data_IF_348301577389
#
_entry.id   IF_348301577389
#
_cell.length_a   1.000
_cell.length_b   1.000
_cell.length_c   1.000
_cell.angle_alpha   90.00
_cell.angle_beta   90.00
_cell.angle_gamma   90.00
#
_symmetry.space_group_name_H-M   'P 1'
#
loop_
_entity.id
_entity.type
_entity.pdbx_description
1 polymer ?
#
# COMPACT_ATOMS: atom_id res chain seq x y z
N UNK A 1 55.80 -47.05 0.13
CA UNK A 1 55.97 -45.71 -0.77
C UNK A 1 54.48 -44.80 -0.51
N UNK A 2 54.39 -44.28 0.39
CA UNK A 2 52.76 -43.68 0.37
C UNK A 2 53.02 -41.98 -0.66
N UNK A 3 52.36 -42.20 -1.77
CA UNK A 3 51.91 -41.14 -2.98
C UNK A 3 51.15 -39.77 -2.07
N UNK A 4 51.64 -38.73 -1.36
CA UNK A 4 51.16 -38.01 -0.87
C UNK A 4 50.54 -37.21 -2.35
N UNK A 5 49.27 -37.57 -2.32
CA UNK A 5 48.39 -36.41 -3.13
C UNK A 5 48.09 -35.07 -3.33
N UNK A 6 49.05 -34.15 -3.64
CA UNK A 6 49.15 -32.87 -3.28
C UNK A 6 47.35 -32.49 -4.27
N UNK A 7 46.51 -31.68 -3.81
CA UNK A 7 45.66 -31.15 -4.30
C UNK A 7 46.43 -30.25 -5.62
N UNK A 8 45.96 -29.98 -6.62
CA UNK A 8 46.45 -29.35 -7.91
C UNK A 8 45.73 -28.00 -7.39
N UNK A 9 46.33 -27.19 -7.91
CA UNK A 9 45.37 -25.33 -7.42
C UNK A 9 44.68 -25.18 -8.55
N UNK A 10 44.82 -26.06 -9.81
CA UNK A 10 43.81 -25.87 -10.67
C UNK A 10 42.00 -26.86 -10.13
N UNK A 11 41.75 -27.88 -9.62
CA UNK A 11 40.97 -28.25 -8.68
C UNK A 11 40.41 -27.04 -7.79
N UNK A 12 41.22 -26.83 -6.85
CA UNK A 12 41.17 -25.69 -5.81
C UNK A 12 40.64 -24.22 -6.47
N UNK A 13 41.09 -23.60 -7.44
CA UNK A 13 40.21 -22.44 -8.00
C UNK A 13 38.89 -22.82 -8.63
N UNK A 14 38.83 -23.65 -9.36
CA UNK A 14 37.38 -24.24 -9.84
C UNK A 14 36.31 -24.44 -8.63
N UNK A 15 36.85 -25.36 -7.43
CA UNK A 15 35.86 -25.74 -6.69
C UNK A 15 35.17 -23.99 -5.72
N UNK A 16 36.33 -22.93 -5.92
CA UNK A 16 35.72 -22.01 -5.14
C UNK A 16 35.15 -20.98 -6.12
N UNK A 17 35.34 -21.29 -7.44
CA UNK A 17 34.23 -20.55 -8.73
C UNK A 17 33.19 -21.23 -8.93
N UNK A 18 33.08 -22.39 -8.60
CA UNK A 18 31.38 -23.28 -8.15
C UNK A 18 30.76 -22.69 -7.09
N UNK A 19 31.82 -22.97 -6.01
CA UNK A 19 31.32 -21.89 -4.84
C UNK A 19 30.68 -20.48 -4.88
N UNK A 20 31.05 -19.38 -5.24
CA UNK A 20 30.51 -18.48 -5.73
C UNK A 20 29.39 -18.27 -6.26
N UNK A 21 29.25 -19.18 -7.57
CA UNK A 21 28.04 -19.22 -8.85
C UNK A 21 26.66 -19.99 -7.98
N UNK A 22 27.43 -20.74 -6.90
CA UNK A 22 26.27 -21.56 -5.99
C UNK A 22 25.26 -20.50 -4.88
N UNK A 23 26.52 -19.98 -4.29
CA UNK A 23 25.75 -18.81 -3.52
C UNK A 23 25.38 -17.05 -4.04
N UNK A 24 25.98 -16.99 -5.39
CA UNK A 24 25.04 -16.59 -6.40
C UNK A 24 23.62 -16.68 -6.52
N UNK A 25 23.31 -17.49 -7.25
CA UNK A 25 22.31 -18.70 -7.38
C UNK A 25 21.13 -18.26 -5.94
N UNK A 26 21.55 -18.77 -5.06
CA UNK A 26 21.27 -18.77 -3.78
C UNK A 26 20.41 -17.60 -3.86
N UNK A 27 21.22 -16.28 -3.44
CA UNK A 27 21.01 -15.18 -3.12
C UNK A 27 20.03 -14.77 -4.17
N UNK A 28 19.98 -15.12 -5.61
CA UNK A 28 18.91 -14.99 -6.63
C UNK A 28 17.40 -15.53 -6.57
N UNK A 29 17.74 -16.86 -5.62
CA UNK A 29 16.15 -17.40 -5.83
C UNK A 29 15.83 -16.26 -5.12
N UNK A 30 16.54 -16.42 -3.74
CA UNK A 30 15.56 -16.18 -2.44
C UNK A 30 15.08 -14.25 -2.41
N UNK A 31 15.84 -13.69 -3.46
CA UNK A 31 15.01 -12.08 -3.69
C UNK A 31 14.22 -12.64 -4.59
N UNK A 32 14.09 -13.60 -5.87
CA UNK A 32 13.03 -14.08 -7.17
C UNK A 32 11.90 -13.73 -5.60
N UNK A 33 12.01 -14.93 -4.74
CA UNK A 33 11.22 -15.73 -4.18
C UNK A 33 9.91 -14.54 -3.60
N UNK A 34 10.89 -13.85 -2.57
CA UNK A 34 10.64 -12.40 -1.90
C UNK A 34 9.32 -11.78 -3.31
N UNK A 35 10.37 -11.40 -4.37
CA UNK A 35 9.22 -10.49 -5.69
C UNK A 35 7.82 -11.51 -5.35
N UNK A 36 8.02 -12.57 -5.86
CA UNK A 36 6.63 -13.23 -5.60
C UNK A 36 5.77 -13.11 -4.73
N UNK A 37 6.25 -13.52 -3.67
CA UNK A 37 5.21 -13.45 -2.37
C UNK A 37 4.49 -12.02 -2.41
N UNK A 38 5.68 -10.82 -2.35
CA UNK A 38 5.06 -9.74 -2.15
C UNK A 38 3.93 -9.34 -3.49
N UNK A 39 4.39 -9.49 -4.75
CA UNK A 39 3.05 -9.70 -5.92
C UNK A 39 1.94 -10.62 -5.62
N UNK A 40 1.90 -11.79 -4.95
CA UNK A 40 0.60 -12.42 -4.41
C UNK A 40 -0.15 -11.82 -3.44
N UNK A 41 0.63 -10.71 -2.38
CA UNK A 41 -0.17 -10.48 -1.33
C UNK A 41 -0.62 -8.73 -1.81
N UNK A 42 0.35 -8.40 -2.81
CA UNK A 42 -0.26 -7.34 -3.25
C UNK A 42 -1.46 -7.62 -3.76
N UNK A 43 -2.33 -8.45 -4.48
CA UNK A 43 -3.33 -8.57 -5.10
C UNK A 43 -4.78 -8.26 -3.97
N UNK A 44 -4.44 -8.59 -2.37
CA UNK A 44 -5.33 -8.41 -1.55
C UNK A 44 -5.50 -6.76 -1.32
N UNK A 45 -4.05 -6.10 -1.45
CA UNK A 45 -4.41 -4.89 -1.41
C UNK A 45 -4.84 -3.80 -2.29
N UNK A 46 -4.66 -4.28 -3.92
CA UNK A 46 -5.00 -3.49 -5.30
C UNK A 46 -6.41 -2.93 -4.85
N UNK A 47 -7.15 -4.21 -4.23
CA UNK A 47 -8.80 -3.50 -4.67
C UNK A 47 -9.25 -2.49 -3.31
N UNK A 48 -8.67 -2.47 -2.29
CA UNK A 48 -8.90 -1.90 -1.36
C UNK A 48 -7.91 -0.61 -1.65
N UNK A 49 -6.89 -0.08 -2.24
CA UNK A 49 -6.59 0.93 -2.45
C UNK A 49 -7.21 1.66 -3.93
N UNK A 50 -7.84 1.06 -4.28
CA UNK A 50 -8.66 1.47 -5.71
C UNK A 50 -9.79 2.22 -5.30
N UNK A 51 -10.89 1.52 -4.05
CA UNK A 51 -11.50 1.76 -3.20
C UNK A 51 -11.47 2.92 -2.43
N UNK A 52 -10.17 2.64 -1.73
CA UNK A 52 -9.99 4.37 -1.24
C UNK A 52 -9.75 5.47 -2.50
N UNK A 53 -9.10 5.45 -3.27
CA UNK A 53 -9.20 6.00 -4.48
C UNK A 53 -10.72 6.92 -4.96
N UNK A 54 -11.66 6.08 -5.25
CA UNK A 54 -13.25 5.93 -5.38
C UNK A 54 -13.51 7.10 -4.83
N UNK A 55 -13.05 6.76 -3.15
CA UNK A 55 -14.08 7.28 -2.40
C UNK A 55 -13.35 8.85 -2.08
N UNK A 56 -12.29 8.91 -2.36
CA UNK A 56 -11.45 10.52 -2.54
C UNK A 56 -12.32 11.05 -3.25
N UNK A 57 -12.01 10.69 -4.79
CA UNK A 57 -12.77 10.92 -5.72
C UNK A 57 -14.34 11.52 -5.85
N UNK A 58 -15.07 10.44 -5.03
CA UNK A 58 -16.76 10.94 -4.50
C UNK A 58 -16.65 12.05 -3.35
N UNK A 59 -15.68 12.08 -2.60
CA UNK A 59 -15.88 13.23 -1.28
C UNK A 59 -15.63 14.50 -2.32
N UNK A 60 -14.45 14.62 -3.50
CA UNK A 60 -14.39 15.96 -3.80
C UNK A 60 -15.72 16.03 -4.78
N UNK A 61 -16.58 15.32 -5.35
CA UNK A 61 -17.51 15.65 -5.77
C UNK A 61 -18.94 15.80 -5.03
N UNK A 62 -18.47 15.26 -3.48
CA UNK A 62 -19.85 15.91 -2.80
C UNK A 62 -19.25 17.35 -2.56
N UNK A 63 -18.11 17.64 -1.98
CA UNK A 63 -17.69 19.01 -1.91
C UNK A 63 -18.31 20.08 -3.17
N UNK A 64 -18.15 19.81 -4.08
CA UNK A 64 -18.18 20.51 -5.40
C UNK A 64 -19.76 20.64 -5.57
N UNK A 65 -20.83 19.73 -4.93
CA UNK A 65 -22.12 20.01 -5.15
C UNK A 65 -22.55 20.73 -3.71
N UNK A 66 -21.90 20.82 -2.74
CA UNK A 66 -22.41 21.06 -1.25
C UNK A 66 -22.91 22.22 -1.38
N UNK A 67 -23.95 22.36 -0.92
CA UNK A 67 -25.11 23.81 -0.83
C UNK A 67 -24.99 24.37 0.35
N UNK A 68 -24.22 23.57 1.96
CA UNK A 68 -24.41 23.99 3.20
C UNK A 68 -22.77 23.35 3.48
N UNK A 69 -22.30 23.78 4.47
CA UNK A 69 -21.59 23.44 5.60
C UNK A 69 -19.95 23.59 4.89
N UNK A 70 -19.86 24.67 3.68
CA UNK A 70 -18.67 24.33 2.86
C UNK A 70 -17.30 24.61 3.17
N UNK A 71 -17.43 25.14 4.46
CA UNK A 71 -16.36 25.26 5.25
C UNK A 71 -15.91 23.91 5.91
N UNK A 72 -16.59 23.10 6.43
CA UNK A 72 -16.31 22.40 6.65
C UNK A 72 -16.03 20.99 5.92
N UNK A 73 -17.02 20.99 5.04
CA UNK A 73 -16.37 20.03 3.44
C UNK A 73 -15.19 19.95 3.20
N UNK A 74 -14.87 21.74 3.42
CA UNK A 74 -13.51 21.86 2.30
C UNK A 74 -12.41 21.37 2.96
N UNK A 75 -12.68 21.65 4.38
CA UNK A 75 -11.13 21.20 5.99
C UNK A 75 -11.31 19.39 5.27
N UNK A 76 -12.44 18.57 5.12
CA UNK A 76 -12.44 17.23 4.77
C UNK A 76 -11.85 16.74 4.06
N UNK A 77 -12.46 17.43 2.82
CA UNK A 77 -11.68 17.58 1.62
C UNK A 77 -10.08 17.86 1.11
N UNK A 78 -9.66 18.41 1.91
CA UNK A 78 -7.60 18.75 2.14
C UNK A 78 -7.36 17.64 3.04
N UNK A 79 -7.80 17.16 4.33
CA UNK A 79 -7.40 15.75 4.96
C UNK A 79 -7.60 14.89 3.70
N UNK A 80 -8.73 14.74 3.25
CA UNK A 80 -8.96 13.39 2.04
C UNK A 80 -7.55 13.30 0.90
N UNK A 81 -7.35 14.90 0.33
CA UNK A 81 -6.71 14.90 -0.53
C UNK A 81 -5.19 14.33 -0.31
N UNK A 82 -4.67 14.90 1.26
CA UNK A 82 -3.51 14.49 1.85
C UNK A 82 -3.06 12.80 2.14
N UNK A 83 -4.67 12.42 1.94
CA UNK A 83 -4.71 10.80 2.68
C UNK A 83 -4.58 10.22 1.35
N UNK A 84 -4.86 10.79 0.09
CA UNK A 84 -5.31 10.22 -1.04
C UNK A 84 -3.75 10.10 -1.70
N UNK A 85 -3.14 11.60 -1.77
CA UNK A 85 -1.46 11.81 -1.83
C UNK A 85 -0.51 10.46 -1.12
N UNK A 86 -0.60 10.36 0.07
CA UNK A 86 0.11 9.55 0.62
C UNK A 86 0.00 7.93 0.11
N UNK A 87 -1.00 7.71 0.10
CA UNK A 87 -1.79 6.00 -0.35
C UNK A 87 -1.40 5.88 -2.10
N UNK A 88 -1.51 6.85 -3.04
CA UNK A 88 -0.76 7.07 -4.15
C UNK A 88 0.79 6.84 -4.10
N UNK A 89 1.51 7.77 -3.64
CA UNK A 89 3.03 8.01 -3.13
C UNK A 89 2.95 5.88 -2.56
N UNK A 90 2.69 5.53 -1.90
CA UNK A 90 2.87 4.24 -1.64
C UNK A 90 2.65 3.27 -2.43
N UNK A 91 1.40 3.56 -3.36
CA UNK A 91 1.21 2.26 -4.75
C UNK A 91 2.47 2.61 -5.54
N UNK A 92 2.34 3.95 -5.88
CA UNK A 92 4.27 4.20 -7.45
C UNK A 92 5.39 3.82 -6.50
N UNK A 93 5.42 3.48 -5.33
CA UNK A 93 6.51 2.66 -4.84
C UNK A 93 6.50 1.28 -4.18
N UNK A 94 5.85 0.72 -4.94
CA UNK A 94 5.35 -0.84 -4.31
C UNK A 94 6.30 -1.71 -4.12
N UNK A 95 7.19 -1.48 -5.31
CA UNK A 95 8.46 -2.20 -5.41
C UNK A 95 9.62 -2.20 -4.21
N UNK A 96 9.49 -0.64 -3.81
CA UNK A 96 10.58 -0.08 -3.11
C UNK A 96 9.91 -0.68 -1.49
N UNK A 97 8.50 -0.40 -1.60
CA UNK A 97 7.78 -1.22 -0.12
C UNK A 97 7.24 -2.39 -0.05
N UNK A 98 7.57 -3.39 -1.17
CA UNK A 98 7.49 -5.28 -0.68
C UNK A 98 6.97 -5.34 0.56
N UNK A 99 8.14 -5.25 1.32
CA UNK A 99 7.63 -5.53 3.14
C UNK A 99 6.70 -4.83 3.70
N UNK A 100 6.31 -3.75 3.13
CA UNK A 100 4.85 -3.41 3.95
C UNK A 100 3.70 -4.52 3.36
N UNK A 101 3.43 -4.55 1.82
CA UNK A 101 2.42 -5.43 1.39
C UNK A 101 2.86 -7.11 1.52
N UNK A 102 3.90 -7.35 2.34
CA UNK A 102 4.01 -8.54 2.88
C UNK A 102 3.62 -8.63 4.29
N UNK A 103 3.15 -7.96 4.89
CA UNK A 103 2.42 -7.92 6.53
C UNK A 103 1.22 -7.92 6.55
N UNK A 104 0.62 -8.79 6.88
CA UNK A 104 -0.88 -9.11 6.97
C UNK A 104 -1.70 -7.91 8.46
N UNK A 105 -0.47 -7.19 9.23
CA UNK A 105 -1.04 -6.35 9.76
C UNK A 105 -1.25 -5.12 9.17
N UNK A 106 -0.56 -5.04 8.46
CA UNK A 106 -0.02 -3.73 6.99
C UNK A 106 -1.58 -3.52 6.56
N UNK A 107 -2.31 -5.16 6.27
CA UNK A 107 -3.49 -5.40 5.14
C UNK A 107 -4.42 -4.84 6.54
N UNK A 108 -4.61 -4.92 7.27
CA UNK A 108 -5.31 -4.73 8.18
C UNK A 108 -5.83 -3.11 8.43
N UNK A 109 -4.27 -2.36 8.46
CA UNK A 109 -4.59 -0.81 8.72
C UNK A 109 -4.98 -0.63 6.99
N UNK A 110 -5.01 -0.89 6.12
CA UNK A 110 -5.41 -0.58 5.02
C UNK A 110 -7.14 -0.90 4.87
N UNK A 111 -7.50 -1.94 5.17
CA UNK A 111 -8.56 -2.02 5.63
C UNK A 111 -9.61 -0.76 6.41
N UNK A 112 -8.82 -0.74 7.47
CA UNK A 112 -9.09 0.25 8.71
C UNK A 112 -8.90 1.52 7.76
N UNK A 113 -8.05 2.08 7.30
CA UNK A 113 -8.43 2.98 6.37
C UNK A 113 -9.52 3.61 5.55
N UNK A 114 -9.51 2.41 4.53
CA UNK A 114 -10.52 2.45 3.84
C UNK A 114 -11.80 2.56 4.44
N UNK A 115 -12.10 2.15 5.63
CA UNK A 115 -13.32 2.15 6.50
C UNK A 115 -13.58 3.46 6.90
N UNK A 116 -12.53 4.15 7.18
CA UNK A 116 -12.66 5.51 7.80
C UNK A 116 -12.71 6.44 6.26
N UNK A 117 -12.38 6.71 5.34
CA UNK A 117 -12.51 6.97 4.24
C UNK A 117 -13.64 7.07 3.74
N UNK A 118 -14.40 5.49 3.45
CA UNK A 118 -16.19 5.48 4.00
C UNK A 118 -16.44 6.34 5.09
N UNK A 119 -16.56 6.75 6.23
CA UNK A 119 -17.51 6.96 7.20
C UNK A 119 -16.80 8.58 6.82
N UNK A 120 -16.15 9.11 6.35
CA UNK A 120 -15.41 10.51 6.23
C UNK A 120 -16.78 10.58 5.28
N UNK A 121 -16.46 9.81 3.89
CA UNK A 121 -17.72 10.24 2.41
C UNK A 121 -19.42 9.97 2.96
N UNK A 122 -19.69 9.32 4.02
CA UNK A 122 -20.88 8.97 4.20
C UNK A 122 -21.49 10.74 5.30
N UNK A 123 -20.32 10.91 6.39
CA UNK A 123 -20.26 12.21 6.59
C UNK A 123 -20.57 13.16 6.05
N UNK A 124 -19.26 13.73 4.82
CA UNK A 124 -19.54 14.62 4.16
C UNK A 124 -20.97 14.66 2.99
N UNK A 125 -21.66 13.32 2.94
CA UNK A 125 -23.07 13.50 1.95
C UNK A 125 -23.92 14.31 3.08
N UNK A 126 -23.79 13.87 4.11
CA UNK A 126 -24.72 14.16 5.12
C UNK A 126 -24.91 16.02 5.37
N UNK A 127 -24.20 16.06 5.75
CA UNK A 127 -23.58 17.68 6.07
C UNK A 127 -23.63 18.67 4.87
N UNK A 128 -23.07 18.27 3.35
CA UNK A 128 -22.99 18.94 2.23
C UNK A 128 -24.17 19.33 2.12
N UNK A 129 -25.35 18.79 2.54
CA UNK A 129 -26.63 18.79 2.16
C UNK A 129 -27.84 19.71 3.43
N UNK A 130 -27.07 18.98 4.52
CA UNK A 130 -27.49 19.78 5.84
C UNK A 130 -27.29 21.74 5.96
N UNK A 131 -28.73 21.95 5.66
CA UNK A 131 -28.54 23.68 6.24
C UNK A 131 -28.60 23.47 7.48
N UNK A 132 -28.60 25.04 7.51
CA UNK A 132 -29.16 25.52 9.20
C UNK A 132 -29.74 24.87 9.96
N UNK A 133 -30.07 24.68 11.02
CA UNK A 133 -31.46 23.96 11.79
C UNK A 133 -32.04 24.83 11.63
N UNK A 134 -33.28 25.28 10.60
CA UNK A 134 -34.62 25.88 10.56
C UNK A 134 -35.37 24.72 10.91
N UNK A 135 -36.09 24.59 12.13
CA UNK A 135 -37.01 24.24 12.73
C UNK A 135 -37.27 22.61 12.53
N UNK A 136 -36.46 22.46 13.96
CA UNK A 136 -36.83 21.35 14.68
C UNK A 136 -37.49 21.35 15.81
N UNK A 137 -37.65 22.49 16.51
CA UNK A 137 -38.64 23.17 17.32
C UNK A 137 -40.02 23.48 16.82
N UNK A 138 -40.97 22.71 16.27
CA UNK A 138 -42.13 22.99 16.48
C UNK A 138 -43.20 22.10 15.73
N UNK A 139 -43.06 20.77 17.01
CA UNK A 139 -44.39 19.38 17.02
C UNK A 139 -44.21 19.54 18.38
#
# INVERSE_FOLDING_TARGET
MESVNRPDAYESTKNEGNRFALNQLEINVRALTRAVKASANYVSFAPLIEKFFKFGEDIVTLYQKAEHNKRLCNYLTKRVNSAVAVMRDLEIRKQDNQAFFMESTNLQLIKDFVKCMFDIKKFVADVSQLGSFGTFFNS
#
